data_IF_161259472790
#
_entry.id   IF_161259472790
#
_cell.length_a   1.000
_cell.length_b   1.000
_cell.length_c   1.000
_cell.angle_alpha   90.00
_cell.angle_beta   90.00
_cell.angle_gamma   90.00
#
_symmetry.space_group_name_H-M   'P 1'
#
loop_
_entity.id
_entity.type
_entity.pdbx_description
1 polymer ?
#
# COMPACT_ATOMS: atom_id res chain seq x y z
N UNK A 1 46.92 31.15 -58.04
CA UNK A 1 47.05 29.72 -57.63
C UNK A 1 46.58 30.17 -56.02
N UNK A 2 45.40 29.41 -55.35
CA UNK A 2 45.28 27.66 -54.70
C UNK A 2 45.45 26.91 -53.66
N UNK A 3 44.83 26.53 -53.53
CA UNK A 3 44.52 25.56 -51.98
C UNK A 3 43.53 25.53 -50.97
N UNK A 4 42.36 25.36 -51.85
CA UNK A 4 41.89 24.00 -51.68
C UNK A 4 41.58 23.53 -50.65
N UNK A 5 39.42 23.37 -50.48
CA UNK A 5 39.02 22.89 -49.35
C UNK A 5 39.39 21.81 -48.60
N UNK A 6 39.40 21.54 -46.88
CA UNK A 6 39.45 20.30 -46.16
C UNK A 6 38.61 20.60 -45.56
N UNK A 7 37.19 20.16 -45.30
CA UNK A 7 36.49 20.19 -44.02
C UNK A 7 36.14 18.60 -44.00
N UNK A 8 37.31 18.39 -42.52
CA UNK A 8 37.10 17.00 -42.03
C UNK A 8 35.39 16.77 -41.73
N UNK A 9 34.73 16.45 -42.59
CA UNK A 9 33.19 15.65 -42.37
C UNK A 9 33.83 14.27 -42.03
N UNK A 10 33.95 14.13 -40.47
CA UNK A 10 34.05 12.74 -39.98
C UNK A 10 32.68 12.25 -40.49
N UNK A 11 32.61 11.30 -40.57
CA UNK A 11 31.78 10.73 -41.29
C UNK A 11 31.83 9.46 -40.22
N UNK A 12 30.70 10.05 -38.94
CA UNK A 12 30.14 8.85 -38.02
C UNK A 12 29.32 7.97 -38.92
N UNK A 13 29.29 6.81 -38.73
CA UNK A 13 29.34 5.51 -40.17
C UNK A 13 27.60 5.64 -39.74
N UNK A 14 26.69 5.62 -40.32
CA UNK A 14 25.45 5.51 -40.27
C UNK A 14 25.07 4.22 -40.11
N UNK A 15 25.84 3.14 -39.43
CA UNK A 15 25.27 1.86 -39.33
C UNK A 15 25.00 1.47 -37.98
N UNK A 16 24.23 2.32 -37.52
CA UNK A 16 23.34 1.63 -36.01
C UNK A 16 21.96 1.41 -37.10
N UNK A 17 22.21 0.21 -37.67
CA UNK A 17 21.00 -0.35 -37.84
C UNK A 17 19.94 -0.85 -36.80
N UNK A 18 18.70 -0.61 -37.23
CA UNK A 18 17.78 -0.56 -36.39
C UNK A 18 17.16 -1.43 -35.48
N UNK A 19 18.34 -1.95 -34.25
CA UNK A 19 18.53 -3.12 -33.43
C UNK A 19 16.95 -2.96 -32.85
N UNK A 20 15.89 -3.55 -33.49
CA UNK A 20 14.65 -3.64 -32.67
C UNK A 20 14.84 -3.78 -30.71
N UNK A 21 14.62 -2.89 -30.23
CA UNK A 21 14.40 -3.54 -28.50
C UNK A 21 13.83 -4.21 -28.32
N UNK A 22 14.53 -5.01 -27.26
CA UNK A 22 13.86 -6.27 -26.59
C UNK A 22 12.62 -5.76 -26.05
N UNK A 23 11.39 -6.32 -25.91
CA UNK A 23 9.98 -5.69 -25.82
C UNK A 23 9.40 -7.02 -25.33
N UNK A 24 8.81 -6.48 -23.64
CA UNK A 24 7.82 -7.46 -23.17
C UNK A 24 6.74 -8.63 -23.97
N UNK A 25 6.45 -9.69 -23.64
CA UNK A 25 5.26 -10.37 -23.94
C UNK A 25 3.92 -9.75 -23.47
N UNK A 26 3.22 -9.60 -24.50
CA UNK A 26 1.63 -8.92 -24.59
C UNK A 26 1.71 -9.62 -22.95
N UNK A 27 1.31 -10.76 -23.04
CA UNK A 27 0.71 -11.20 -21.43
C UNK A 27 1.42 -10.87 -20.59
N UNK A 28 2.37 -10.46 -20.47
CA UNK A 28 3.25 -10.64 -19.17
C UNK A 28 3.01 -8.64 -18.72
N UNK A 29 3.32 -8.04 -20.18
CA UNK A 29 2.79 -6.72 -19.99
C UNK A 29 1.17 -6.76 -19.40
N UNK A 30 0.31 -7.71 -20.17
CA UNK A 30 -0.87 -7.53 -19.29
C UNK A 30 -0.72 -7.78 -17.92
N UNK A 31 -0.27 -9.32 -17.56
CA UNK A 31 -0.15 -9.34 -16.19
C UNK A 31 -0.03 -8.45 -14.97
N UNK A 32 1.32 -7.56 -15.56
CA UNK A 32 2.07 -6.52 -14.66
C UNK A 32 0.72 -5.22 -14.53
N UNK A 33 0.22 -4.56 -15.61
CA UNK A 33 -0.71 -3.89 -15.72
C UNK A 33 -2.11 -4.38 -14.63
N UNK A 34 -2.20 -5.18 -15.03
CA UNK A 34 -3.60 -6.39 -13.98
C UNK A 34 -3.40 -5.84 -12.16
N UNK A 35 -1.88 -6.84 -11.95
CA UNK A 35 -1.51 -6.84 -10.93
C UNK A 35 -1.02 -5.27 -10.02
N UNK A 36 -0.73 -4.44 -11.21
CA UNK A 36 -0.28 -3.17 -10.80
C UNK A 36 -2.08 -1.86 -10.71
N UNK A 37 -2.86 -1.95 -11.19
CA UNK A 37 -4.06 -1.90 -11.12
C UNK A 37 -4.98 -1.96 -9.52
N UNK A 38 -4.79 -3.51 -9.04
CA UNK A 38 -4.96 -4.19 -8.36
C UNK A 38 -4.50 -4.01 -6.65
N UNK A 39 -2.96 -3.67 -6.45
CA UNK A 39 -2.50 -3.34 -5.85
C UNK A 39 -2.51 -2.11 -5.24
N UNK A 40 -3.17 -0.81 -6.18
CA UNK A 40 -3.21 0.46 -6.15
C UNK A 40 -5.12 0.42 -5.93
N UNK A 41 -5.56 -0.40 -6.25
CA UNK A 41 -7.02 -0.34 -5.56
C UNK A 41 -6.88 -0.79 -4.55
N UNK A 42 -6.59 -1.96 -3.68
CA UNK A 42 -6.39 -2.51 -1.96
C UNK A 42 -5.77 -1.57 -1.34
N UNK A 43 -4.59 -1.02 -2.15
CA UNK A 43 -4.32 0.49 -1.32
C UNK A 43 -5.00 1.52 -1.08
N UNK A 44 -6.03 1.75 -1.85
CA UNK A 44 -6.91 2.68 -1.69
C UNK A 44 -7.76 2.09 -0.46
N UNK A 45 -7.99 1.09 -0.88
CA UNK A 45 -9.48 0.35 0.08
C UNK A 45 -8.33 0.55 1.66
N UNK A 46 -7.53 0.22 1.53
CA UNK A 46 -6.90 -0.24 3.34
C UNK A 46 -6.91 1.59 3.85
N UNK A 47 -6.51 2.18 2.85
CA UNK A 47 -6.20 3.51 3.09
C UNK A 47 -7.68 4.33 3.62
N UNK A 48 -8.42 3.60 3.06
CA UNK A 48 -9.96 4.29 2.96
C UNK A 48 -10.66 3.85 5.09
N UNK A 49 -10.33 2.68 4.65
CA UNK A 49 -10.50 2.11 6.33
C UNK A 49 -9.64 2.54 7.47
N UNK A 50 -8.50 2.94 7.02
CA UNK A 50 -7.83 3.30 8.02
C UNK A 50 -7.86 4.68 8.63
N UNK A 51 -8.32 5.30 7.68
CA UNK A 51 -8.76 7.05 7.54
C UNK A 51 -10.07 6.59 8.66
N UNK A 52 -10.98 5.85 8.34
CA UNK A 52 -12.16 5.92 8.67
C UNK A 52 -11.85 4.74 10.63
N UNK A 53 -11.15 4.23 10.59
CA UNK A 53 -10.34 3.84 12.40
C UNK A 53 -9.77 5.32 12.92
N UNK A 54 -9.49 6.34 12.56
CA UNK A 54 -8.00 6.98 12.87
C UNK A 54 -8.95 8.40 11.92
N UNK A 55 -9.60 9.51 12.38
CA UNK A 55 -10.13 10.47 11.95
C UNK A 55 -8.99 11.52 11.62
N UNK A 56 -7.56 11.25 12.62
CA UNK A 56 -6.65 12.48 12.64
C UNK A 56 -6.05 12.26 11.19
N UNK A 57 -5.87 13.01 10.26
CA UNK A 57 -5.19 13.05 9.21
C UNK A 57 -3.53 13.06 9.46
N UNK A 58 -3.45 13.76 10.35
CA UNK A 58 -1.93 14.15 11.01
C UNK A 58 -1.32 12.29 11.88
N UNK A 59 -2.46 11.79 12.24
CA UNK A 59 -1.47 10.20 12.89
C UNK A 59 -1.98 9.13 12.15
N UNK A 60 -2.55 9.26 10.91
CA UNK A 60 -2.69 7.93 10.36
C UNK A 60 -1.10 7.25 9.95
N UNK A 61 -1.12 6.43 10.57
CA UNK A 61 -0.09 4.87 10.23
C UNK A 61 -0.03 4.68 9.21
N UNK A 62 0.79 4.69 8.31
CA UNK A 62 0.96 4.27 7.27
C UNK A 62 0.77 2.93 7.50
N UNK A 63 0.78 1.80 6.36
CA UNK A 63 0.25 0.21 6.24
C UNK A 63 0.84 -0.10 6.67
N UNK A 64 2.48 0.32 6.83
CA UNK A 64 2.97 -0.83 7.78
C UNK A 64 4.11 -1.26 8.84
N UNK A 65 3.29 -0.05 9.63
CA UNK A 65 3.78 -0.17 11.30
C UNK A 65 2.72 -1.12 12.36
N UNK A 66 2.89 -2.29 12.84
CA UNK A 66 2.19 -2.51 14.32
C UNK A 66 2.59 -1.66 15.55
N UNK A 67 4.03 -1.28 15.83
CA UNK A 67 4.45 -0.01 16.80
C UNK A 67 3.21 0.68 17.01
N UNK A 68 2.61 1.76 15.89
CA UNK A 68 1.81 2.91 16.22
C UNK A 68 0.64 2.55 16.76
N UNK A 69 0.20 1.58 16.88
CA UNK A 69 -1.15 0.89 17.96
C UNK A 69 -1.18 1.91 19.53
N UNK A 70 0.32 1.71 19.71
CA UNK A 70 0.16 2.58 20.98
C UNK A 70 0.13 4.04 21.27
N UNK A 71 1.00 4.27 20.58
CA UNK A 71 1.41 5.51 20.39
C UNK A 71 0.11 6.44 19.68
N UNK A 72 -0.55 6.00 18.65
CA UNK A 72 -2.16 6.74 18.93
C UNK A 72 -3.18 6.24 19.68
N UNK A 73 -2.98 5.28 20.41
CA UNK A 73 -3.84 4.93 21.64
C UNK A 73 -3.86 5.82 22.98
N UNK A 74 -2.85 6.43 22.51
CA UNK A 74 -2.46 7.50 23.66
C UNK A 74 -2.77 9.00 23.43
N UNK A 75 -2.70 8.97 21.92
CA UNK A 75 -3.90 10.48 21.34
C UNK A 75 -4.85 10.61 20.81
N UNK A 76 -5.76 9.70 20.87
CA UNK A 76 -6.92 9.44 20.62
C UNK A 76 -7.76 10.70 20.76
N UNK A 77 -8.35 11.16 20.14
CA UNK A 77 -9.43 12.59 20.34
C UNK A 77 -10.41 11.84 21.89
N UNK A 78 -10.86 10.69 21.90
CA UNK A 78 -11.54 10.39 23.17
C UNK A 78 -10.95 10.29 24.29
N UNK A 79 -9.66 9.66 24.85
CA UNK A 79 -8.96 10.49 25.20
C UNK A 79 -8.64 11.16 25.60
N UNK A 80 -8.19 12.46 25.22
CA UNK A 80 -8.16 13.51 25.17
C UNK A 80 -9.56 14.59 25.72
N UNK A 81 -10.89 13.60 25.16
CA UNK A 81 -12.41 14.37 25.63
C UNK A 81 -12.19 13.79 27.17
N UNK A 82 -12.10 13.08 27.53
CA UNK A 82 -12.19 12.01 28.60
C UNK A 82 -10.88 13.07 29.54
N UNK A 83 -9.48 13.13 29.44
CA UNK A 83 -8.79 13.57 29.89
C UNK A 83 -9.44 15.11 30.47
N UNK A 84 -9.95 16.02 29.46
CA UNK A 84 -10.26 17.08 30.12
C UNK A 84 -11.08 17.35 30.36
N UNK A 85 -12.22 16.05 30.69
CA UNK A 85 -13.50 16.57 31.36
C UNK A 85 -13.10 15.75 32.53
N UNK A 86 -12.24 14.72 33.15
CA UNK A 86 -11.54 14.36 33.73
C UNK A 86 -11.10 16.39 34.49
N UNK A 87 -10.41 16.88 34.35
CA UNK A 87 -10.01 18.19 34.32
C UNK A 87 -10.86 19.04 34.61
N UNK A 88 -11.95 19.22 34.46
CA UNK A 88 -13.12 20.12 34.53
C UNK A 88 -14.03 19.21 36.14
N UNK A 89 -13.49 18.42 36.49
CA UNK A 89 -14.53 17.88 37.46
C UNK A 89 -14.34 18.59 38.76
N UNK A 90 -13.89 19.51 38.89
CA UNK A 90 -13.85 20.21 40.19
C UNK A 90 -14.88 21.38 40.09
N UNK A 91 -15.67 21.29 39.03
CA UNK A 91 -16.48 22.40 38.86
C UNK A 91 -18.08 21.54 38.29
N UNK A 92 -18.41 20.72 38.61
CA UNK A 92 -19.41 19.83 38.02
C UNK A 92 -20.04 19.85 39.95
N UNK A 93 -21.27 20.43 39.97
CA UNK A 93 -22.38 20.71 41.46
C UNK A 93 -23.33 19.15 41.12
N UNK A 94 -22.59 18.06 40.08
CA UNK A 94 -23.76 16.70 40.01
C UNK A 94 -23.03 15.53 40.08
N UNK A 95 -22.90 14.91 41.26
CA UNK A 95 -21.93 13.24 41.04
C UNK A 95 -22.41 13.01 40.68
N UNK A 96 -23.75 12.36 40.16
CA UNK A 96 -24.23 11.19 39.43
C UNK A 96 -24.23 11.73 38.54
N UNK A 97 -24.45 13.05 37.50
CA UNK A 97 -24.08 13.39 36.33
C UNK A 97 -22.68 12.96 36.00
N UNK A 98 -22.04 13.33 36.68
CA UNK A 98 -20.08 12.92 36.33
C UNK A 98 -20.10 11.83 36.41
N UNK A 99 -20.37 10.96 37.00
CA UNK A 99 -20.38 8.98 37.21
C UNK A 99 -20.40 8.77 35.96
N UNK A 100 -21.98 9.03 35.46
CA UNK A 100 -22.59 8.48 33.68
C UNK A 100 -22.07 9.28 32.74
N UNK A 101 -21.41 10.44 33.08
CA UNK A 101 -20.44 10.81 31.79
C UNK A 101 -18.77 9.74 31.97
N UNK A 102 -18.05 10.31 33.18
CA UNK A 102 -17.12 9.14 33.29
C UNK A 102 -16.92 7.92 32.28
N UNK A 103 -18.32 7.12 33.08
CA UNK A 103 -18.52 5.88 32.42
C UNK A 103 -18.83 6.23 30.64
N UNK A 104 -19.39 6.68 29.93
CA UNK A 104 -19.62 7.11 28.83
C UNK A 104 -18.83 7.31 28.30
N UNK A 105 -17.36 8.33 28.64
CA UNK A 105 -16.38 8.58 28.20
C UNK A 105 -15.23 7.19 28.00
N UNK A 106 -15.22 6.77 29.19
CA UNK A 106 -14.32 5.98 29.25
C UNK A 106 -14.59 4.48 28.12
N UNK A 107 -16.25 4.27 28.30
CA UNK A 107 -16.83 2.95 27.61
C UNK A 107 -16.56 3.30 25.73
N UNK A 108 -16.53 4.41 25.75
CA UNK A 108 -16.42 5.21 24.05
C UNK A 108 -15.12 5.09 23.62
N UNK A 109 -14.25 5.27 24.56
CA UNK A 109 -12.61 5.21 24.31
C UNK A 109 -12.16 3.81 23.77
N UNK A 110 -12.50 3.23 25.02
CA UNK A 110 -12.40 1.78 25.28
C UNK A 110 -12.65 0.96 23.47
N UNK A 111 -14.17 1.42 22.85
CA UNK A 111 -14.96 0.99 21.88
C UNK A 111 -13.68 1.50 20.57
N UNK A 112 -13.69 2.55 20.81
CA UNK A 112 -12.34 3.36 19.69
C UNK A 112 -10.86 2.74 19.69
N UNK A 113 -10.45 2.10 20.80
CA UNK A 113 -9.52 1.51 20.79
C UNK A 113 -9.29 0.16 20.72
N UNK A 114 -10.77 -0.97 20.88
CA UNK A 114 -11.07 -2.00 20.57
C UNK A 114 -11.24 -1.87 18.78
N UNK A 115 -11.82 -0.85 18.26
CA UNK A 115 -12.45 -0.99 17.10
C UNK A 115 -10.94 -0.60 15.90
N UNK A 116 -9.78 -0.19 17.16
CA UNK A 116 -8.41 0.61 16.05
C UNK A 116 -7.96 -0.61 15.90
N UNK A 117 -7.62 -1.42 16.70
CA UNK A 117 -6.79 -3.03 16.99
C UNK A 117 -7.93 -4.07 16.02
N UNK A 118 -9.02 -3.91 16.32
CA UNK A 118 -9.37 -5.64 15.87
C UNK A 118 -9.43 -5.00 14.18
N UNK A 119 -10.13 -3.63 13.91
CA UNK A 119 -9.72 -3.51 12.44
C UNK A 119 -8.74 -3.23 11.94
N UNK A 120 -7.47 -3.45 12.20
CA UNK A 120 -6.12 -3.65 11.76
C UNK A 120 -5.81 -5.36 11.58
N UNK A 121 -6.39 -6.11 12.71
CA UNK A 121 -6.24 -7.59 12.57
C UNK A 121 -7.32 -7.71 11.22
N UNK A 122 -8.10 -7.25 11.50
CA UNK A 122 -9.38 -7.69 10.60
C UNK A 122 -8.86 -7.30 8.52
N UNK A 123 -7.61 -6.32 8.32
CA UNK A 123 -7.30 -5.97 6.96
C UNK A 123 -5.54 -6.23 7.26
N UNK A 124 -5.06 -7.24 7.68
CA UNK A 124 -4.11 -7.90 7.93
C UNK A 124 -3.48 -8.74 6.65
N UNK A 125 -4.37 -9.57 5.73
CA UNK A 125 -4.21 -9.95 4.91
C UNK A 125 -4.08 -9.05 3.25
N UNK A 126 -4.94 -7.79 3.18
CA UNK A 126 -5.01 -7.23 2.30
C UNK A 126 -3.25 -6.05 2.28
N UNK A 127 -3.08 -6.08 3.89
CA UNK A 127 -1.75 -4.90 3.85
C UNK A 127 -0.29 -6.02 4.18
N UNK A 128 -0.85 -7.44 4.18
CA UNK A 128 0.61 -8.44 4.08
C UNK A 128 0.58 -8.19 2.42
N UNK A 129 -0.13 -8.39 1.44
CA UNK A 129 -0.31 -8.63 0.31
C UNK A 129 0.57 -7.33 -0.25
N UNK A 130 0.07 -6.49 -0.12
CA UNK A 130 0.81 -4.70 -0.19
C UNK A 130 2.22 -5.14 0.21
N UNK A 131 2.98 -4.86 1.08
CA UNK A 131 3.98 -5.36 1.70
C UNK A 131 5.17 -6.02 1.43
N UNK A 132 4.63 -7.62 1.08
CA UNK A 132 5.47 -8.73 0.82
C UNK A 132 5.26 -9.49 -0.47
N UNK A 133 4.01 -9.65 -0.61
CA UNK A 133 3.81 -10.02 -1.87
C UNK A 133 3.70 -9.33 -3.41
N UNK A 134 3.29 -7.91 -3.72
CA UNK A 134 3.16 -7.19 -4.31
C UNK A 134 5.10 -6.36 -4.14
N UNK A 135 5.35 -6.24 -3.14
CA UNK A 135 6.88 -5.86 -3.05
C UNK A 135 8.23 -6.80 -4.00
N UNK A 136 7.72 -7.68 -3.95
CA UNK A 136 8.04 -8.93 -4.08
C UNK A 136 7.78 -9.02 -6.13
N UNK A 137 6.62 -9.01 -6.11
CA UNK A 137 6.57 -8.69 -7.74
C UNK A 137 7.11 -7.86 -8.48
N UNK A 138 6.95 -6.45 -7.64
CA UNK A 138 7.87 -5.53 -8.38
C UNK A 138 9.28 -5.44 -8.39
N UNK A 139 9.50 -6.02 -7.29
CA UNK A 139 11.45 -6.33 -7.62
C UNK A 139 11.53 -7.28 -8.62
N UNK A 140 10.65 -8.42 -8.83
CA UNK A 140 10.92 -9.14 -10.48
C UNK A 140 10.28 -8.40 -11.33
N UNK A 141 9.33 -7.59 -11.63
CA UNK A 141 9.51 -6.71 -12.41
C UNK A 141 11.18 -5.86 -12.80
N UNK A 142 11.10 -5.03 -11.85
CA UNK A 142 12.41 -4.07 -11.82
C UNK A 142 13.59 -5.06 -12.30
N UNK A 143 13.91 -6.54 -11.93
CA UNK A 143 14.68 -7.13 -12.58
C UNK A 143 14.42 -7.48 -13.91
N UNK A 144 13.20 -7.92 -14.33
CA UNK A 144 13.05 -8.50 -16.02
C UNK A 144 13.47 -6.88 -17.22
N UNK A 145 13.30 -5.61 -16.40
CA UNK A 145 13.62 -4.41 -17.07
C UNK A 145 15.50 -4.16 -17.29
N UNK A 146 16.07 -4.57 -16.17
CA UNK A 146 17.61 -4.91 -16.27
C UNK A 146 17.70 -6.22 -17.34
N UNK A 147 16.93 -7.29 -17.36
CA UNK A 147 17.33 -8.07 -18.01
C UNK A 147 17.29 -7.73 -19.42
N UNK A 148 16.05 -7.24 -20.19
CA UNK A 148 15.61 -6.44 -21.05
C UNK A 148 17.10 -5.39 -21.79
N UNK A 149 17.51 -4.68 -20.52
CA UNK A 149 18.87 -3.72 -20.84
C UNK A 149 20.15 -4.72 -21.72
N UNK A 150 20.35 -5.64 -20.37
CA UNK A 150 21.50 -6.42 -20.81
C UNK A 150 21.01 -7.32 -22.46
N UNK A 151 19.95 -7.98 -22.25
CA UNK A 151 19.46 -8.29 -23.81
C UNK A 151 20.25 -7.43 -24.89
N UNK A 152 19.56 -6.19 -24.45
CA UNK A 152 19.81 -4.88 -25.79
C UNK A 152 21.21 -4.77 -26.06
N UNK A 153 21.88 -4.90 -24.64
CA UNK A 153 23.43 -4.39 -24.71
C UNK A 153 24.19 -5.00 -25.07
N UNK A 154 23.86 -6.70 -24.88
CA UNK A 154 24.58 -7.87 -25.62
C UNK A 154 24.31 -8.00 -27.02
N UNK A 155 23.19 -7.53 -27.35
CA UNK A 155 22.96 -8.33 -29.08
C UNK A 155 23.19 -6.54 -29.29
N UNK A 156 23.45 -5.64 -29.16
CA UNK A 156 24.31 -4.75 -29.52
C UNK A 156 26.16 -4.75 -29.80
N UNK A 157 26.39 -5.88 -29.29
CA UNK A 157 27.70 -6.15 -29.04
C UNK A 157 27.90 -7.21 -30.03
N UNK A 158 26.79 -8.13 -30.26
CA UNK A 158 27.43 -9.59 -30.64
C UNK A 158 27.45 -9.20 -32.70
N UNK A 159 27.70 -8.01 -33.06
CA UNK A 159 27.92 -7.55 -34.86
C UNK A 159 29.49 -6.92 -34.41
N UNK A 160 30.69 -7.43 -34.44
CA UNK A 160 31.80 -6.06 -34.85
C UNK A 160 31.47 -5.13 -35.69
N UNK A 161 31.64 -3.75 -35.05
CA UNK A 161 31.35 -2.61 -35.62
C UNK A 161 32.21 -2.39 -36.97
N UNK A 162 33.07 -2.78 -36.70
CA UNK A 162 34.44 -2.95 -37.71
C UNK A 162 34.57 -3.62 -38.88
N UNK A 163 34.30 -5.10 -38.36
CA UNK A 163 34.21 -6.50 -39.41
C UNK A 163 33.12 -6.93 -39.68
N UNK A 164 31.86 -6.93 -38.56
CA UNK A 164 30.34 -6.85 -39.53
C UNK A 164 30.37 -8.56 -38.72
N UNK A 165 31.28 -9.29 -38.34
CA UNK A 165 31.44 -10.62 -37.98
C UNK A 165 30.89 -11.10 -36.54
N UNK A 166 29.90 -12.18 -36.63
CA UNK A 166 29.32 -12.36 -35.37
C UNK A 166 30.24 -13.02 -34.26
N UNK A 167 30.54 -12.24 -33.06
CA UNK A 167 31.38 -12.54 -32.13
C UNK A 167 30.70 -13.81 -31.22
N UNK A 168 30.95 -14.90 -31.38
CA UNK A 168 30.53 -16.24 -30.41
C UNK A 168 30.44 -16.39 -29.32
N UNK A 169 31.44 -15.33 -28.47
CA UNK A 169 31.31 -15.50 -27.03
C UNK A 169 29.65 -14.55 -26.79
N UNK A 170 29.71 -13.04 -27.47
CA UNK A 170 28.83 -12.39 -27.71
C UNK A 170 27.14 -12.73 -28.01
N UNK A 171 27.17 -14.05 -28.53
CA UNK A 171 26.23 -14.63 -28.99
C UNK A 171 25.62 -15.31 -27.91
N UNK A 172 26.82 -16.21 -27.06
CA UNK A 172 26.43 -16.98 -25.65
C UNK A 172 25.86 -16.21 -24.43
N UNK A 173 26.38 -14.82 -24.56
CA UNK A 173 26.10 -13.91 -23.22
C UNK A 173 24.48 -13.51 -23.24
N UNK A 174 24.50 -12.83 -24.58
CA UNK A 174 22.82 -12.81 -25.09
C UNK A 174 21.74 -14.25 -24.94
N UNK A 175 22.68 -15.02 -25.08
CA UNK A 175 21.16 -16.27 -25.37
C UNK A 175 21.27 -16.71 -23.41
N UNK A 176 22.01 -16.96 -22.70
CA UNK A 176 21.97 -16.47 -20.96
C UNK A 176 21.32 -15.51 -20.62
N UNK A 177 21.32 -14.24 -21.06
CA UNK A 177 20.22 -13.33 -20.50
C UNK A 177 18.74 -12.94 -21.17
N UNK A 178 18.81 -13.59 -22.42
CA UNK A 178 17.39 -14.62 -22.96
C UNK A 178 16.67 -15.70 -21.76
N UNK A 179 17.76 -16.31 -21.76
CA UNK A 179 17.07 -17.57 -20.70
C UNK A 179 16.71 -17.08 -18.93
N UNK A 180 17.32 -15.69 -18.50
CA UNK A 180 16.88 -14.92 -17.42
C UNK A 180 16.00 -14.46 -17.76
N UNK A 181 15.52 -13.75 -18.96
CA UNK A 181 14.46 -12.56 -19.21
C UNK A 181 13.12 -13.85 -19.39
N UNK A 182 13.28 -15.32 -20.21
CA UNK A 182 11.99 -16.12 -19.97
C UNK A 182 11.47 -16.55 -18.84
N UNK A 183 12.82 -17.20 -17.99
CA UNK A 183 12.76 -17.32 -16.56
C UNK A 183 11.67 -15.93 -15.77
N UNK A 184 12.46 -14.87 -16.00
CA UNK A 184 11.56 -13.79 -14.58
C UNK A 184 9.84 -14.09 -15.45
N UNK A 185 10.07 -13.98 -16.59
CA UNK A 185 8.59 -13.26 -17.31
C UNK A 185 7.68 -14.80 -16.95
N UNK A 186 8.22 -15.93 -17.10
CA UNK A 186 7.28 -16.97 -16.45
C UNK A 186 7.14 -17.09 -14.94
N UNK A 187 7.96 -16.44 -14.09
CA UNK A 187 7.79 -16.33 -13.22
C UNK A 187 6.47 -14.86 -12.64
N UNK A 188 6.54 -14.15 -13.21
CA UNK A 188 5.81 -12.68 -13.58
C UNK A 188 4.48 -13.26 -13.96
N UNK A 189 3.99 -14.20 -14.53
CA UNK A 189 2.92 -14.61 -15.31
C UNK A 189 2.44 -16.06 -13.68
N UNK A 190 3.13 -16.75 -13.29
CA UNK A 190 3.19 -17.24 -12.19
C UNK A 190 2.58 -16.97 -10.87
N UNK A 191 2.98 -16.00 -10.79
CA UNK A 191 2.28 -14.77 -9.53
C UNK A 191 0.77 -14.06 -9.88
N UNK A 192 0.86 -13.72 -11.29
CA UNK A 192 -0.26 -13.34 -11.76
C UNK A 192 -1.50 -14.37 -11.97
N UNK A 193 -1.32 -15.45 -12.36
CA UNK A 193 -2.05 -16.52 -11.99
C UNK A 193 -3.07 -17.05 -10.71
N UNK A 194 -2.36 -16.33 -10.03
CA UNK A 194 -2.63 -16.96 -8.87
C UNK A 194 -3.23 -15.58 -7.94
N UNK A 195 -3.46 -14.26 -8.51
CA UNK A 195 -4.25 -13.37 -8.40
C UNK A 195 -5.61 -13.34 -8.24
N UNK A 196 -6.64 -14.25 -9.00
CA UNK A 196 -7.68 -14.27 -8.42
C UNK A 196 -7.97 -15.03 -7.50
N UNK A 197 -7.36 -15.64 -6.71
CA UNK A 197 -7.37 -16.69 -5.78
C UNK A 197 -7.34 -15.62 -4.44
N UNK A 198 -6.00 -15.09 -4.48
CA UNK A 198 -5.80 -14.02 -3.72
C UNK A 198 -7.39 -12.42 -3.60
N UNK A 199 -7.48 -12.57 -4.57
CA UNK A 199 -8.60 -11.75 -4.33
C UNK A 199 -9.70 -11.75 -4.00
N UNK A 200 -10.50 -12.83 -3.52
CA UNK A 200 -11.70 -13.63 -3.01
C UNK A 200 -10.75 -13.65 -1.64
N UNK A 201 -9.60 -14.19 -1.16
CA UNK A 201 -8.97 -14.15 0.34
C UNK A 201 -9.41 -12.61 0.56
N UNK A 202 -9.16 -11.43 -0.12
CA UNK A 202 -8.92 -10.08 0.51
C UNK A 202 -10.41 -9.67 0.52
N UNK A 203 -11.20 -9.76 -0.96
CA UNK A 203 -12.84 -9.54 -0.26
C UNK A 203 -13.48 -10.26 0.63
N UNK A 204 -12.88 -11.20 1.22
CA UNK A 204 -13.45 -12.42 2.57
C UNK A 204 -13.37 -11.37 3.54
N UNK A 205 -11.92 -10.90 3.46
CA UNK A 205 -11.22 -10.26 4.56
C UNK A 205 -11.79 -8.89 4.56
N UNK A 206 -12.47 -7.99 3.62
CA UNK A 206 -12.92 -6.94 3.51
C UNK A 206 -14.44 -6.92 4.45
N UNK A 207 -14.75 -8.16 4.14
CA UNK A 207 -16.43 -8.28 4.11
C UNK A 207 -15.92 -8.72 5.87
N UNK A 208 -15.21 -9.43 6.40
CA UNK A 208 -15.23 -9.52 7.75
C UNK A 208 -15.08 -8.35 8.50
N UNK A 209 -14.49 -6.71 7.81
CA UNK A 209 -14.45 -5.70 8.60
C UNK A 209 -15.64 -5.11 9.16
N UNK A 210 -16.72 -5.57 8.45
CA UNK A 210 -18.19 -5.13 8.29
C UNK A 210 -18.42 -5.65 10.46
N UNK A 211 -18.52 -6.30 10.76
CA UNK A 211 -18.68 -6.82 12.23
C UNK A 211 -17.93 -6.26 13.12
N UNK A 212 -16.91 -5.88 12.53
CA UNK A 212 -15.63 -5.22 13.55
C UNK A 212 -16.49 -3.78 13.21
N UNK A 213 -16.89 -3.16 12.57
CA UNK A 213 -17.43 -1.88 12.57
C UNK A 213 -19.10 -1.77 13.26
N UNK A 214 -19.75 -2.70 13.19
CA UNK A 214 -20.54 -3.24 13.94
C UNK A 214 -20.67 -3.00 15.20
N UNK A 215 -19.43 -3.85 15.97
CA UNK A 215 -19.52 -4.25 17.12
C UNK A 215 -18.82 -2.73 17.31
N UNK A 216 -17.93 -1.97 16.96
CA UNK A 216 -17.92 -0.47 17.84
C UNK A 216 -18.93 0.24 17.94
N UNK A 217 -19.94 0.60 17.21
CA UNK A 217 -21.02 1.55 17.18
C UNK A 217 -21.62 0.80 17.63
N UNK A 218 -22.13 -0.33 17.86
CA UNK A 218 -23.31 -0.81 18.99
C UNK A 218 -22.56 -0.91 20.17
N UNK A 219 -21.12 -0.69 20.36
CA UNK A 219 -20.71 -0.04 21.68
C UNK A 219 -20.41 0.74 21.89
N UNK A 220 -20.57 2.02 21.35
CA UNK A 220 -20.50 3.61 21.46
C UNK A 220 -21.82 3.45 21.33
N UNK A 221 -22.83 3.40 21.12
CA UNK A 221 -24.44 3.59 20.96
C UNK A 221 -25.06 3.49 22.56
N UNK A 222 -24.08 2.40 23.02
CA UNK A 222 -24.48 1.79 23.95
C UNK A 222 -24.11 2.40 25.51
N UNK A 223 -22.81 2.75 24.98
CA UNK A 223 -22.25 3.69 25.79
C UNK A 223 -22.82 5.14 26.49
N UNK A 224 -23.29 5.68 25.09
CA UNK A 224 -24.20 7.43 24.91
C UNK A 224 -24.94 6.94 25.11
N UNK A 225 -25.90 6.06 25.25
CA UNK A 225 -27.16 5.79 25.89
C UNK A 225 -27.58 6.01 27.78
N UNK A 226 -26.30 5.50 28.52
CA UNK A 226 -26.45 5.82 29.24
C UNK A 226 -26.70 7.07 29.95
N UNK A 227 -25.95 8.08 29.26
CA UNK A 227 -26.15 9.91 29.49
C UNK A 227 -27.25 10.33 29.17
N UNK A 228 -28.14 9.38 28.10
CA UNK A 228 -29.14 10.05 27.39
C UNK A 228 -30.67 9.64 28.61
N UNK A 229 -30.10 8.94 29.52
CA UNK A 229 -31.05 8.61 30.08
C UNK A 229 -31.25 9.44 31.55
N UNK A 230 -30.20 10.22 31.39
CA UNK A 230 -30.22 11.04 32.95
C UNK A 230 -31.06 12.23 32.21
N UNK A 231 -31.20 13.01 30.92
CA UNK A 231 -31.69 14.44 29.96
C UNK A 231 -33.12 14.42 30.77
N UNK A 232 -33.57 13.43 30.63
CA UNK A 232 -35.13 13.33 31.14
C UNK A 232 -35.37 13.43 32.83
N UNK A 233 -34.24 13.33 33.66
CA UNK A 233 -34.36 13.69 35.03
C UNK A 233 -34.24 15.46 35.48
N UNK A 234 -35.28 15.84 35.81
CA UNK A 234 -35.21 17.36 35.64
C UNK A 234 -33.90 17.92 37.34
N UNK A 235 -33.50 18.63 36.38
CA UNK A 235 -32.91 19.71 37.25
C UNK A 235 -33.43 20.16 38.42
N UNK A 236 -33.23 19.64 39.93
CA UNK A 236 -34.08 20.28 41.20
C UNK A 236 -33.42 21.57 41.36
N UNK A 237 -34.21 22.60 41.58
CA UNK A 237 -33.87 23.39 41.46
C UNK A 237 -32.80 24.03 42.39
N UNK A 238 -31.71 25.32 42.10
CA UNK A 238 -30.73 25.74 43.32
C UNK A 238 -31.43 25.63 44.47
N UNK A 239 -30.86 25.56 45.91
CA UNK A 239 -31.54 25.56 47.06
C UNK A 239 -30.33 27.09 47.62
#
# INVERSE_FOLDING_TARGET
GGGFWGIFKIRRSTQNADIKKTSLPPKVKIAINTMTKYADTITAVNEAFLMYMQPSFNDCPKANSEQICEDNALNSTSLYVMRTFTAVNGYWNREDLKAHADYALFHTWKATFDFQVDGRKALHFTRSFLAVDYANFKETVDQVDKAIMAMDQAKAQMVDQKTGEKIPEKKEEYEEHKKEFERLCAEILAVSAKLPERQEEHFKEIVNFVPVMETYHLRVVRALGWVSKLKNKSIPPAA
#
